data_IF_513023704314
#
_entry.id   IF_513023704314
#
_cell.length_a   1.000
_cell.length_b   1.000
_cell.length_c   1.000
_cell.angle_alpha   90.00
_cell.angle_beta   90.00
_cell.angle_gamma   90.00
#
_symmetry.space_group_name_H-M   'P 1'
#
loop_
_entity.id
_entity.type
_entity.pdbx_description
1 polymer ?
#
# COMPACT_ATOMS: atom_id res chain seq x y z
N UNK A 1 17.64 -54.55 41.29
CA UNK A 1 16.66 -54.56 40.62
C UNK A 1 16.29 -52.99 39.67
N UNK A 2 17.22 -52.32 40.55
CA UNK A 2 16.57 -50.70 40.46
C UNK A 2 17.76 -50.00 39.30
N UNK A 3 18.64 -50.35 38.61
CA UNK A 3 19.67 -49.96 37.93
C UNK A 3 19.08 -50.20 36.29
N UNK A 4 18.07 -51.09 36.12
CA UNK A 4 18.29 -51.92 34.37
C UNK A 4 16.50 -50.73 34.32
N UNK A 5 15.77 -50.06 35.40
CA UNK A 5 14.84 -49.75 35.02
C UNK A 5 14.96 -48.37 34.56
N UNK A 6 16.46 -47.58 35.67
CA UNK A 6 16.65 -45.92 35.66
C UNK A 6 17.24 -46.33 34.15
N UNK A 7 17.69 -47.21 33.55
CA UNK A 7 18.39 -46.82 32.24
C UNK A 7 17.16 -46.96 31.22
N UNK A 8 16.72 -47.65 31.21
CA UNK A 8 15.40 -47.72 30.20
C UNK A 8 14.43 -46.42 30.32
N UNK A 9 14.23 -45.94 30.88
CA UNK A 9 13.88 -44.40 31.11
C UNK A 9 14.57 -43.59 30.81
N UNK A 10 15.74 -43.21 31.14
CA UNK A 10 16.79 -42.45 30.31
C UNK A 10 17.20 -42.63 28.68
N UNK A 11 16.94 -43.76 28.72
CA UNK A 11 16.61 -44.27 27.09
C UNK A 11 15.36 -43.74 26.01
N UNK A 12 14.61 -43.78 26.67
CA UNK A 12 13.01 -43.39 26.62
C UNK A 12 12.96 -41.77 26.75
N UNK A 13 13.70 -41.11 27.81
CA UNK A 13 12.93 -39.62 27.48
C UNK A 13 14.48 -38.67 26.55
N UNK A 14 15.68 -39.89 26.37
CA UNK A 14 16.57 -39.26 25.34
C UNK A 14 15.89 -39.37 23.92
N UNK A 15 15.35 -40.80 23.96
CA UNK A 15 14.24 -40.90 22.13
C UNK A 15 13.41 -40.09 21.96
N UNK A 16 13.15 -39.35 23.31
CA UNK A 16 11.60 -37.81 22.82
C UNK A 16 11.99 -37.31 22.70
N UNK A 17 13.15 -36.70 23.23
CA UNK A 17 14.28 -35.20 23.14
C UNK A 17 14.35 -35.22 21.49
N UNK A 18 15.01 -36.25 20.94
CA UNK A 18 15.39 -36.62 19.25
C UNK A 18 14.53 -36.20 18.85
N UNK A 19 13.39 -36.19 18.72
CA UNK A 19 12.19 -35.99 17.96
C UNK A 19 11.49 -35.07 17.59
N UNK A 20 12.12 -33.93 18.92
CA UNK A 20 11.58 -32.97 18.57
C UNK A 20 12.43 -31.86 17.90
N UNK A 21 12.44 -31.67 16.84
CA UNK A 21 13.21 -31.19 15.80
C UNK A 21 12.22 -29.73 15.56
N UNK A 22 13.06 -28.51 16.33
CA UNK A 22 12.16 -27.50 16.57
C UNK A 22 11.89 -26.91 14.63
N UNK A 23 10.52 -27.25 14.73
CA UNK A 23 9.97 -26.75 13.33
C UNK A 23 10.32 -25.19 13.56
N UNK A 24 11.67 -24.92 12.92
CA UNK A 24 11.87 -23.44 12.10
C UNK A 24 11.06 -22.96 11.13
N UNK A 25 9.69 -22.74 11.59
CA UNK A 25 9.83 -21.51 11.28
C UNK A 25 10.51 -20.72 9.98
N UNK A 26 10.91 -20.91 8.92
CA UNK A 26 11.60 -20.21 8.34
C UNK A 26 11.29 -18.90 8.81
N UNK A 27 11.94 -18.09 9.12
CA UNK A 27 11.92 -16.78 9.73
C UNK A 27 12.12 -15.87 8.39
N UNK A 28 11.00 -15.39 7.57
CA UNK A 28 11.54 -14.85 6.81
C UNK A 28 12.44 -13.61 6.40
N UNK A 29 13.10 -13.46 5.72
CA UNK A 29 13.78 -12.31 5.61
C UNK A 29 13.06 -11.02 4.93
N UNK A 30 12.98 -10.07 6.15
CA UNK A 30 12.02 -8.82 5.24
C UNK A 30 13.01 -7.75 4.17
N UNK A 31 14.15 -7.90 3.88
CA UNK A 31 14.79 -7.77 3.17
C UNK A 31 14.57 -8.18 1.63
N UNK A 32 14.66 -9.48 1.69
CA UNK A 32 14.31 -9.79 0.79
C UNK A 32 12.76 -9.95 0.25
N UNK A 33 11.56 -9.74 1.23
CA UNK A 33 10.26 -9.36 1.11
C UNK A 33 9.83 -8.43 0.25
N UNK A 34 10.61 -7.37 0.67
CA UNK A 34 10.48 -6.23 -0.20
C UNK A 34 11.13 -5.98 -1.17
N UNK A 35 12.00 -6.68 -1.62
CA UNK A 35 12.60 -6.87 -2.95
C UNK A 35 11.48 -7.57 -4.00
N UNK A 36 11.27 -8.83 -3.59
CA UNK A 36 9.76 -9.71 -3.97
C UNK A 36 8.51 -8.69 -4.17
N UNK A 37 8.30 -7.74 -3.23
CA UNK A 37 7.07 -6.89 -3.07
C UNK A 37 7.30 -5.82 -4.28
N UNK A 38 8.79 -5.08 -4.19
CA UNK A 38 8.49 -4.17 -5.49
C UNK A 38 9.07 -4.88 -6.30
N UNK A 39 9.60 -5.87 -6.71
CA UNK A 39 10.00 -6.16 -8.04
C UNK A 39 11.06 -6.09 -8.24
N UNK A 40 12.45 -5.98 -7.93
CA UNK A 40 13.91 -5.69 -7.75
C UNK A 40 14.50 -7.05 -8.15
N UNK A 41 13.52 -8.57 -7.15
CA UNK A 41 13.62 -9.57 -7.17
C UNK A 41 12.23 -10.81 -7.86
N UNK A 42 12.49 -11.10 -9.05
CA UNK A 42 11.27 -11.79 -9.29
C UNK A 42 10.71 -12.77 -8.74
N UNK A 43 9.71 -13.31 -8.38
CA UNK A 43 8.77 -14.52 -7.70
C UNK A 43 9.41 -15.78 -8.60
N UNK A 44 9.91 -16.86 -8.11
CA UNK A 44 10.29 -18.09 -9.14
C UNK A 44 8.93 -18.33 -10.15
N UNK A 45 8.28 -18.50 -9.56
CA UNK A 45 6.91 -18.92 -10.75
C UNK A 45 6.96 -18.28 -11.77
N UNK A 46 7.03 -16.49 -11.33
CA UNK A 46 6.88 -15.56 -12.50
C UNK A 46 5.54 -14.60 -12.06
N UNK A 47 5.38 -14.69 -10.78
CA UNK A 47 4.13 -13.90 -10.67
C UNK A 47 4.71 -12.24 -10.69
N UNK A 48 3.97 -11.60 -10.89
CA UNK A 48 4.11 -10.03 -10.78
C UNK A 48 4.03 -9.51 -9.48
N UNK A 49 4.92 -8.87 -9.15
CA UNK A 49 5.41 -7.98 -7.60
C UNK A 49 4.01 -7.33 -7.49
N UNK A 50 4.08 -7.22 -6.05
CA UNK A 50 2.64 -7.22 -5.20
C UNK A 50 2.49 -5.63 -5.59
N UNK A 51 3.51 -4.70 -5.45
CA UNK A 51 3.71 -2.97 -5.98
C UNK A 51 2.53 -2.80 -6.95
N UNK A 52 2.75 -3.67 -8.68
CA UNK A 52 2.44 -3.44 -9.37
C UNK A 52 0.41 -3.11 -9.02
N UNK A 53 0.04 -3.46 -7.93
CA UNK A 53 -1.43 -3.08 -7.86
C UNK A 53 -1.70 -2.58 -6.64
N UNK A 54 -0.71 -2.55 -5.47
CA UNK A 54 -0.80 -2.50 -4.17
C UNK A 54 0.21 -1.17 -3.43
N UNK A 55 -0.58 0.00 -2.98
CA UNK A 55 0.48 0.39 -2.17
C UNK A 55 0.54 0.41 -0.77
N UNK A 56 1.95 1.09 -0.23
CA UNK A 56 1.89 1.02 1.36
C UNK A 56 2.07 2.60 1.37
N UNK A 57 0.98 3.53 2.29
CA UNK A 57 1.67 4.72 2.70
C UNK A 57 1.93 4.87 3.79
N UNK A 58 3.47 5.86 3.58
CA UNK A 58 4.23 6.37 4.39
C UNK A 58 5.45 5.53 4.31
N UNK A 59 5.83 5.03 3.30
CA UNK A 59 7.18 4.98 2.68
C UNK A 59 7.12 4.82 1.12
N UNK A 60 6.63 5.88 0.30
CA UNK A 60 6.78 6.54 -0.76
C UNK A 60 6.30 4.96 -2.00
N UNK A 61 6.92 4.05 -1.41
CA UNK A 61 6.32 2.61 -1.99
C UNK A 61 4.88 2.10 -2.28
N UNK A 62 4.59 3.27 -3.11
CA UNK A 62 3.31 2.76 -3.39
C UNK A 62 2.41 3.99 -4.23
N UNK A 63 2.43 5.53 -3.34
CA UNK A 63 1.63 6.53 -3.24
C UNK A 63 2.43 7.14 -4.53
N UNK A 64 3.55 7.27 -4.85
CA UNK A 64 4.62 8.02 -5.61
C UNK A 64 4.84 7.00 -6.91
N UNK A 65 4.74 6.14 -7.04
CA UNK A 65 4.72 4.77 -7.95
C UNK A 65 3.12 4.35 -8.78
N UNK A 66 2.21 4.69 -8.41
CA UNK A 66 0.81 4.64 -9.17
C UNK A 66 -0.11 3.03 -8.72
N UNK A 67 0.80 2.94 -7.50
CA UNK A 67 0.09 1.35 -7.14
C UNK A 67 -1.13 1.87 -6.64
N UNK A 68 -2.06 1.77 -7.20
CA UNK A 68 -4.14 2.13 -6.48
C UNK A 68 -4.81 1.18 -7.19
N UNK A 69 -4.52 -0.25 -7.83
CA UNK A 69 -5.80 -1.19 -8.31
C UNK A 69 -5.92 -2.07 -7.25
N UNK A 70 -5.19 -2.29 -5.98
CA UNK A 70 -5.66 -3.27 -5.25
C UNK A 70 -5.50 -2.10 -4.20
N UNK A 71 -5.85 -2.99 -2.61
CA UNK A 71 -6.32 -2.10 -1.29
C UNK A 71 -5.09 -1.96 -0.96
N UNK A 72 -4.50 -0.32 0.01
CA UNK A 72 -3.48 -0.47 0.48
C UNK A 72 -3.21 -1.32 1.57
N UNK A 73 -1.99 -1.61 1.75
CA UNK A 73 -1.59 -2.71 2.31
C UNK A 73 -0.83 -2.34 3.61
N UNK A 74 -1.13 -0.66 3.88
CA UNK A 74 -0.42 -0.76 5.06
C UNK A 74 -0.79 -1.13 6.52
N UNK A 75 -2.19 -1.31 6.79
CA UNK A 75 -3.24 -2.11 8.13
C UNK A 75 -3.47 -3.34 7.63
N UNK A 76 -2.31 -3.60 6.97
CA UNK A 76 -2.68 -5.64 6.80
C UNK A 76 -2.71 -6.40 7.76
N UNK A 77 -1.54 -5.90 8.76
CA UNK A 77 -1.22 -6.88 9.84
C UNK A 77 -2.50 -6.72 10.82
N UNK A 78 -3.34 -5.35 10.93
CA UNK A 78 -3.90 -4.71 11.99
C UNK A 78 -5.07 -5.42 11.84
N UNK A 79 -6.08 -5.45 10.32
CA UNK A 79 -6.83 -6.34 9.77
C UNK A 79 -6.65 -7.32 9.57
N UNK A 80 -5.76 -8.44 10.02
CA UNK A 80 -6.32 -10.00 9.32
C UNK A 80 -4.51 -10.78 10.42
N UNK A 81 -4.00 -9.78 10.97
CA UNK A 81 -2.95 -10.37 11.71
C UNK A 81 -1.64 -11.44 11.34
N UNK A 82 -0.61 -11.92 11.80
CA UNK A 82 0.22 -12.17 10.86
C UNK A 82 -0.15 -13.86 10.33
N UNK A 83 -0.81 -14.80 11.18
CA UNK A 83 -1.57 -15.82 10.56
C UNK A 83 -2.27 -15.54 9.56
N UNK A 84 -3.20 -14.37 9.42
CA UNK A 84 -4.45 -14.12 8.21
C UNK A 84 -3.77 -13.82 7.32
N UNK A 85 -2.36 -13.04 7.42
CA UNK A 85 -1.75 -12.65 5.83
C UNK A 85 -1.19 -13.97 5.57
N UNK A 86 -0.98 -14.80 6.12
CA UNK A 86 -0.28 -15.61 5.62
C UNK A 86 -1.06 -16.53 5.13
N UNK A 87 -1.99 -16.77 5.14
CA UNK A 87 -3.21 -17.41 4.84
C UNK A 87 -3.89 -16.71 3.31
N UNK A 88 -3.54 -15.53 3.94
CA UNK A 88 -3.93 -14.89 2.19
C UNK A 88 -3.08 -15.07 1.05
N UNK A 89 -1.94 -15.19 1.45
CA UNK A 89 -0.61 -14.96 0.62
C UNK A 89 -0.54 -16.56 0.08
N UNK A 90 -1.27 -17.98 0.62
CA UNK A 90 -1.34 -19.18 0.60
C UNK A 90 -1.99 -19.50 -1.04
N UNK A 91 -3.25 -19.18 -1.15
CA UNK A 91 -3.74 -19.00 -2.47
C UNK A 91 -3.89 -17.87 -3.47
N UNK A 92 -4.07 -16.77 -2.53
CA UNK A 92 -4.24 -15.12 -3.20
C UNK A 92 -5.49 -15.75 -4.35
N UNK A 93 -6.42 -15.88 -3.98
CA UNK A 93 -7.64 -16.32 -4.52
C UNK A 93 -8.94 -14.78 -5.18
N UNK A 94 -8.39 -13.82 -4.27
CA UNK A 94 -9.32 -12.40 -5.05
C UNK A 94 -9.01 -12.80 -6.84
N UNK A 95 -10.39 -12.19 -7.14
CA UNK A 95 -10.50 -12.72 -8.64
C UNK A 95 -9.80 -12.03 -9.25
N UNK A 96 -9.26 -10.29 -8.87
CA UNK A 96 -8.19 -9.73 -10.13
C UNK A 96 -6.91 -10.58 -9.78
N UNK A 97 -6.25 -11.22 -9.06
CA UNK A 97 -5.25 -11.81 -8.35
C UNK A 97 -5.04 -12.98 -9.07
N UNK A 98 -6.36 -14.13 -9.74
CA UNK A 98 -6.33 -15.10 -9.57
C UNK A 98 -5.65 -15.08 -11.37
N UNK A 99 -6.00 -14.48 -12.04
CA UNK A 99 -5.20 -13.88 -13.43
C UNK A 99 -3.66 -14.06 -13.22
N UNK A 100 -3.22 -13.93 -12.11
CA UNK A 100 -1.84 -13.77 -11.97
C UNK A 100 -1.37 -14.64 -11.40
N UNK A 101 -1.47 -15.14 -10.10
CA UNK A 101 -1.14 -16.23 -9.75
C UNK A 101 -1.57 -17.76 -9.13
N UNK A 102 -2.56 -17.99 -10.03
CA UNK A 102 -3.09 -19.72 -10.21
C UNK A 102 -2.52 -20.50 -10.66
N UNK A 103 -1.67 -20.03 -11.75
CA UNK A 103 -0.63 -20.65 -11.90
C UNK A 103 0.49 -20.71 -11.69
N UNK A 104 0.89 -19.86 -11.46
CA UNK A 104 2.39 -18.97 -10.14
C UNK A 104 2.36 -18.48 -9.10
N UNK A 105 1.98 -19.82 -8.51
CA UNK A 105 2.07 -19.81 -6.82
C UNK A 105 3.37 -18.94 -6.13
N UNK A 106 2.92 -18.14 -4.94
CA UNK A 106 4.29 -18.04 -4.02
C UNK A 106 4.79 -19.19 -3.32
N UNK A 107 6.11 -19.65 -3.68
CA UNK A 107 6.88 -20.62 -2.73
C UNK A 107 6.62 -20.24 -1.26
N UNK A 108 6.55 -21.67 -0.31
CA UNK A 108 6.58 -21.24 1.11
C UNK A 108 7.56 -20.22 1.70
N UNK A 109 9.10 -19.90 0.78
CA UNK A 109 9.95 -19.09 1.44
C UNK A 109 9.58 -17.71 1.06
N UNK A 110 9.05 -17.33 -0.41
CA UNK A 110 8.52 -16.06 -0.48
C UNK A 110 7.58 -15.50 -0.10
N UNK A 111 6.58 -16.53 0.83
CA UNK A 111 5.40 -16.09 1.15
C UNK A 111 5.98 -15.75 2.88
N UNK A 112 7.19 -16.61 3.53
CA UNK A 112 7.49 -16.36 4.65
C UNK A 112 8.22 -14.77 4.33
N UNK A 113 9.10 -14.83 3.63
CA UNK A 113 9.83 -13.48 3.74
C UNK A 113 8.57 -12.32 3.30
N UNK A 114 7.51 -12.77 2.57
CA UNK A 114 6.05 -11.26 2.10
C UNK A 114 5.68 -11.17 3.49
N UNK A 115 5.51 -11.99 4.30
CA UNK A 115 4.81 -12.25 5.82
C UNK A 115 6.12 -11.42 6.53
N UNK A 116 7.06 -11.41 6.75
CA UNK A 116 8.27 -10.83 7.33
C UNK A 116 8.00 -9.05 6.89
N UNK A 117 8.36 -8.61 5.24
CA UNK A 117 8.18 -7.47 5.23
C UNK A 117 6.87 -6.77 5.68
N UNK A 118 6.09 -7.46 5.55
CA UNK A 118 4.71 -6.87 5.53
C UNK A 118 4.77 -6.45 7.13
N UNK A 119 4.98 -7.80 8.03
CA UNK A 119 4.88 -7.13 9.94
C UNK A 119 5.71 -5.72 9.84
N UNK A 120 6.73 -5.26 9.06
CA UNK A 120 7.52 -4.28 9.12
C UNK A 120 6.81 -2.76 8.96
N UNK A 121 5.72 -3.14 7.81
CA UNK A 121 5.31 -2.01 7.62
C UNK A 121 4.22 -1.55 8.29
N UNK A 122 3.34 -2.39 8.93
CA UNK A 122 2.39 -2.23 9.48
C UNK A 122 2.10 -1.18 10.57
N UNK A 123 3.85 -1.47 11.38
CA UNK A 123 3.71 -0.33 12.04
C UNK A 123 3.78 1.14 12.05
N UNK A 124 4.32 1.22 10.52
CA UNK A 124 4.36 3.01 9.75
C UNK A 124 2.71 3.41 10.14
N UNK A 125 2.87 4.46 11.06
CA UNK A 125 2.34 5.33 11.18
C UNK A 125 1.97 6.03 10.18
N UNK A 126 0.76 6.29 9.30
CA UNK A 126 0.01 6.68 8.22
C UNK A 126 0.46 8.08 8.67
N UNK A 127 1.48 9.36 8.01
CA UNK A 127 1.34 10.46 8.26
C UNK A 127 -0.21 11.03 8.25
N UNK A 128 -0.90 10.76 9.77
CA UNK A 128 -2.24 12.08 9.78
C UNK A 128 -1.73 13.41 9.09
N UNK A 129 -2.02 13.32 7.25
CA UNK A 129 -1.93 14.48 6.89
C UNK A 129 -2.96 15.86 7.67
N UNK A 130 -2.35 16.28 8.57
CA UNK A 130 -2.74 16.53 9.49
C UNK A 130 -3.64 18.16 9.28
N UNK A 131 -4.64 18.10 10.18
CA UNK A 131 -5.89 18.67 9.76
C UNK A 131 -5.31 19.77 9.22
N UNK A 132 -4.12 20.82 9.86
CA UNK A 132 -3.26 22.00 9.09
C UNK A 132 -3.02 22.15 7.44
N UNK A 133 -2.82 21.12 7.05
CA UNK A 133 -2.29 20.78 5.77
C UNK A 133 -3.57 21.00 5.02
N UNK A 134 -4.83 19.94 5.29
CA UNK A 134 -5.62 19.88 4.51
C UNK A 134 -6.29 21.87 4.54
N UNK A 135 -5.97 22.65 5.79
CA UNK A 135 -6.68 23.98 5.81
C UNK A 135 -5.14 24.94 4.81
N UNK A 136 -4.24 24.71 4.80
CA UNK A 136 -3.23 25.40 4.06
C UNK A 136 -3.61 24.96 2.16
N UNK A 137 -4.11 23.77 2.25
CA UNK A 137 -4.11 24.18 0.61
C UNK A 137 -5.71 24.21 0.00
N UNK A 138 -6.65 24.52 1.44
CA UNK A 138 -7.88 24.96 1.31
C UNK A 138 -7.66 26.45 0.90
N UNK A 139 -6.76 27.14 1.67
CA UNK A 139 -6.37 28.29 2.23
C UNK A 139 -5.42 28.91 0.52
N UNK A 140 -4.63 27.95 0.29
CA UNK A 140 -3.37 28.41 -1.36
C UNK A 140 -4.72 28.57 -1.92
N UNK A 141 -5.92 27.20 -2.05
CA UNK A 141 -6.32 27.35 -3.46
C UNK A 141 -7.80 28.32 -3.56
N UNK A 142 -8.08 28.64 -2.44
CA UNK A 142 -8.97 29.70 -2.14
C UNK A 142 -8.62 31.01 -2.60
N UNK A 143 -7.74 31.59 -2.12
CA UNK A 143 -6.73 32.56 -2.67
C UNK A 143 -6.24 32.66 -3.87
N UNK A 144 -6.22 31.58 -4.29
CA UNK A 144 -5.43 31.40 -6.02
C UNK A 144 -6.66 31.68 -7.06
N UNK A 145 -8.42 31.65 -6.58
CA UNK A 145 -9.26 31.60 -7.05
C UNK A 145 -9.85 32.87 -6.97
N UNK A 146 -9.58 33.81 -5.91
CA UNK A 146 -10.36 34.89 -5.34
C UNK A 146 -9.18 35.66 -6.41
N UNK A 147 -7.66 35.18 -6.36
CA UNK A 147 -7.34 36.31 -7.15
C UNK A 147 -7.46 36.51 -8.50
N UNK A 148 -8.21 35.28 -9.55
CA UNK A 148 -7.98 34.90 -10.65
C UNK A 148 -9.80 35.39 -11.13
N UNK A 149 -10.19 35.57 -10.05
CA UNK A 149 -11.73 36.10 -10.50
C UNK A 149 -11.72 37.42 -10.03
N UNK A 150 -11.23 38.06 -9.22
CA UNK A 150 -10.89 39.65 -8.90
C UNK A 150 -10.40 40.23 -10.49
N UNK A 151 -8.86 39.44 -11.04
CA UNK A 151 -8.61 39.95 -12.34
C UNK A 151 -9.77 39.47 -13.53
N UNK A 152 -10.44 38.79 -13.82
CA UNK A 152 -11.12 38.34 -14.40
C UNK A 152 -12.23 39.53 -14.39
N UNK A 153 -13.09 39.48 -13.52
CA UNK A 153 -14.07 40.55 -13.12
C UNK A 153 -13.23 41.81 -13.29
N UNK A 154 -12.28 42.32 -13.38
CA UNK A 154 -11.44 43.44 -14.07
C UNK A 154 -11.42 44.05 -15.13
N UNK A 155 -11.28 42.43 -15.84
CA UNK A 155 -11.02 42.64 -17.43
C UNK A 155 -12.58 42.39 -17.87
N UNK A 156 -13.13 42.24 -17.64
CA UNK A 156 -14.85 41.76 -17.69
C UNK A 156 -15.62 43.25 -17.74
N UNK A 157 -15.59 43.89 -16.96
CA UNK A 157 -16.03 45.44 -16.68
C UNK A 157 -15.47 46.32 -17.79
N UNK A 158 -14.12 45.87 -17.98
CA UNK A 158 -13.31 46.72 -19.32
C UNK A 158 -14.11 46.97 -20.36
N UNK A 159 -14.14 45.69 -20.84
CA UNK A 159 -14.91 45.24 -22.11
C UNK A 159 -16.21 45.49 -22.02
N UNK A 160 -17.69 44.98 -20.79
CA UNK A 160 -18.52 45.62 -20.89
C UNK A 160 -18.70 46.87 -21.21
N UNK A 161 -17.99 47.82 -20.47
CA UNK A 161 -18.70 49.28 -20.94
C UNK A 161 -18.07 49.95 -22.50
N UNK A 162 -17.29 48.83 -22.95
CA UNK A 162 -17.12 49.23 -23.94
C UNK A 162 -18.06 48.87 -25.39
N UNK A 163 -18.71 47.52 -24.43
CA UNK A 163 -20.38 47.12 -25.45
C UNK A 163 -21.12 47.74 -25.12
N UNK A 164 -21.28 48.59 -23.64
CA UNK A 164 -22.69 48.70 -24.09
C UNK A 164 -22.19 50.43 -24.33
N UNK A 165 -21.30 50.99 -24.28
CA UNK A 165 -21.03 52.28 -25.24
C UNK A 165 -21.34 52.33 -26.72
N UNK A 166 -20.77 51.30 -27.24
CA UNK A 166 -21.25 51.23 -28.78
C UNK A 166 -22.56 50.66 -28.96
N UNK A 167 -23.04 50.02 -28.09
CA UNK A 167 -24.93 49.57 -28.01
C UNK A 167 -25.18 51.29 -28.03
N UNK A 168 -25.06 51.94 -26.68
CA UNK A 168 -25.46 53.29 -27.11
C UNK A 168 -25.57 54.18 -28.20
N UNK A 169 -24.14 54.49 -29.09
CA UNK A 169 -23.87 54.95 -30.08
C UNK A 169 -24.26 54.56 -30.84
N UNK A 170 -24.84 53.06 -31.62
CA UNK A 170 -25.04 52.61 -32.46
C UNK A 170 -27.20 52.75 -32.57
N UNK A 171 -27.71 52.62 -31.20
CA UNK A 171 -29.06 53.46 -30.99
C UNK A 171 -28.93 55.07 -31.51
N UNK A 172 -28.23 55.96 -31.24
CA UNK A 172 -28.50 57.10 -31.74
C UNK A 172 -27.49 57.67 -33.30
N UNK A 173 -27.33 56.70 -33.94
CA UNK A 173 -27.23 56.85 -35.48
C UNK A 173 -28.73 56.70 -36.55
N UNK A 174 -29.54 56.03 -35.55
CA UNK A 174 -30.78 55.56 -36.17
C UNK A 174 -31.73 56.84 -35.83
N UNK A 175 -31.66 58.08 -36.49
CA UNK A 175 -32.74 59.45 -36.33
C UNK A 175 -32.22 59.80 -38.01
#
# INVERSE_FOLDING_TARGET
>A
MTRQVLNRFLLLAVGLLLLATPSWAQQGDPLRGEALYVGTVSFSEGGAPCLACHGIAGRELGRAAGASYGPDLTAIYEDYGEEGVLGVLEDLSFESMIAIYENRPLTDTERADLVAFLGTVSTGVVPNIGSGMALHVFIVTALFMIVIGALGWRRLKGVRQRLIERARRGKGEIV
#
